data_IF_546894531283
#
_entry.id   IF_546894531283
#
_cell.length_a   1.000
_cell.length_b   1.000
_cell.length_c   1.000
_cell.angle_alpha   90.00
_cell.angle_beta   90.00
_cell.angle_gamma   90.00
#
_symmetry.space_group_name_H-M   'P 1'
#
loop_
_entity.id
_entity.type
_entity.pdbx_description
1 polymer ?
#
# COMPACT_ATOMS: atom_id res chain seq x y z
N UNK A 1 10.45 -16.52 -10.18
CA UNK A 1 11.06 -15.49 -8.94
C UNK A 1 11.31 -16.09 -8.35
N UNK A 2 12.83 -15.34 -8.14
CA UNK A 2 13.48 -15.56 -6.61
C UNK A 2 13.04 -15.61 -5.46
N UNK A 3 12.73 -16.04 -4.53
CA UNK A 3 12.09 -15.93 -3.34
C UNK A 3 13.05 -15.09 -2.68
N UNK A 4 13.41 -13.95 -3.17
CA UNK A 4 14.03 -13.13 -1.74
C UNK A 4 13.29 -11.96 -1.13
N UNK A 5 13.37 -11.71 -0.04
CA UNK A 5 12.33 -10.08 0.51
C UNK A 5 12.65 -9.27 0.09
N UNK A 6 11.18 -8.70 0.11
CA UNK A 6 11.45 -6.90 -0.07
C UNK A 6 10.85 -5.92 1.21
N UNK A 7 11.68 -4.80 0.64
CA UNK A 7 11.07 -3.65 2.06
C UNK A 7 10.93 -2.82 1.32
N UNK A 8 9.44 -2.25 1.23
CA UNK A 8 8.90 -1.39 0.41
C UNK A 8 8.34 -0.01 1.33
N UNK A 9 8.07 1.12 0.27
CA UNK A 9 7.55 2.18 0.86
C UNK A 9 6.21 2.97 0.37
N UNK A 10 5.73 3.76 0.63
CA UNK A 10 3.87 4.37 0.51
C UNK A 10 4.19 5.73 -0.57
N UNK A 11 3.92 5.47 -1.76
CA UNK A 11 2.88 6.63 -2.69
C UNK A 11 4.37 7.80 -3.05
N UNK A 12 5.24 7.96 -1.76
CA UNK A 12 5.81 9.50 -1.59
C UNK A 12 7.35 9.59 -1.61
N UNK A 13 8.07 10.58 -2.60
CA UNK A 13 9.69 10.24 -2.28
C UNK A 13 9.54 11.45 -1.40
N UNK A 14 10.61 11.42 -0.47
CA UNK A 14 11.24 12.26 0.42
C UNK A 14 12.70 12.19 -0.08
N UNK A 15 13.30 13.11 -0.15
CA UNK A 15 14.69 13.38 -0.62
C UNK A 15 15.71 14.00 0.60
N UNK A 16 16.53 13.28 0.85
CA UNK A 16 17.27 13.63 1.91
C UNK A 16 17.80 14.68 1.80
N UNK A 17 17.72 15.73 0.85
CA UNK A 17 18.64 16.76 1.15
C UNK A 17 17.25 18.25 0.73
N UNK A 18 16.25 17.73 0.78
CA UNK A 18 15.17 18.31 0.91
C UNK A 18 14.70 19.18 -0.15
N UNK A 19 15.63 19.13 -1.47
CA UNK A 19 15.69 19.48 -2.50
C UNK A 19 14.00 19.25 -3.74
N UNK A 20 13.21 20.51 -3.13
CA UNK A 20 11.95 20.66 -3.72
C UNK A 20 11.79 20.00 -5.17
N UNK A 21 12.91 19.97 -6.42
CA UNK A 21 12.78 20.07 -7.45
C UNK A 21 12.80 18.45 -7.80
N UNK A 22 13.73 18.21 -7.06
CA UNK A 22 14.18 16.84 -7.46
C UNK A 22 12.70 15.90 -6.31
N UNK A 23 11.90 16.47 -5.17
CA UNK A 23 10.84 16.01 -4.75
C UNK A 23 9.71 15.74 -5.99
N UNK A 24 9.53 16.84 -6.60
CA UNK A 24 8.25 17.42 -7.40
C UNK A 24 8.77 16.40 -8.60
N UNK A 25 10.07 16.29 -8.97
CA UNK A 25 10.19 15.43 -10.59
C UNK A 25 9.62 13.98 -9.97
N UNK A 26 10.05 13.26 -8.46
CA UNK A 26 9.85 12.09 -8.42
C UNK A 26 8.40 11.72 -7.69
N UNK A 27 7.85 12.96 -7.51
CA UNK A 27 6.54 12.44 -6.93
C UNK A 27 5.17 13.20 -7.79
N UNK A 28 3.53 12.29 -7.95
CA UNK A 28 2.77 12.62 -9.09
C UNK A 28 2.32 14.11 -8.05
N UNK A 29 1.31 14.34 -9.70
CA UNK A 29 0.70 15.63 -9.40
C UNK A 29 -1.07 15.24 -9.02
N UNK A 30 -1.88 16.07 -8.74
CA UNK A 30 -3.24 15.82 -8.72
C UNK A 30 -3.92 16.92 -9.35
N UNK A 31 -4.87 16.87 -9.66
CA UNK A 31 -5.98 17.65 -9.74
C UNK A 31 -7.64 17.44 -9.47
N UNK A 32 -8.25 18.22 -8.48
CA UNK A 32 -9.32 18.17 -8.43
C UNK A 32 -10.59 17.84 -9.48
N UNK A 33 -12.02 17.14 -9.68
CA UNK A 33 -13.10 17.23 -10.42
C UNK A 33 -13.67 18.29 -10.22
N UNK A 34 -13.65 19.07 -9.27
CA UNK A 34 -14.20 20.50 -9.11
C UNK A 34 -13.85 21.35 -9.51
N UNK A 35 -12.02 21.30 -10.09
CA UNK A 35 -11.43 22.23 -10.74
C UNK A 35 -11.47 22.46 -11.98
N UNK A 36 -11.29 21.12 -12.39
CA UNK A 36 -12.08 20.77 -13.50
C UNK A 36 -13.15 21.48 -14.70
N UNK A 37 -14.43 20.73 -13.64
CA UNK A 37 -15.62 21.52 -13.77
C UNK A 37 -15.76 23.39 -13.68
N UNK A 38 -14.95 23.63 -13.54
CA UNK A 38 -15.13 25.61 -13.61
C UNK A 38 -14.36 25.87 -14.68
N UNK A 39 -12.97 24.85 -15.76
CA UNK A 39 -12.56 25.70 -15.89
C UNK A 39 -13.17 25.31 -18.14
N UNK A 40 -12.62 26.18 -18.80
CA UNK A 40 -13.31 25.86 -20.12
C UNK A 40 -12.97 24.56 -20.55
N UNK A 41 -13.68 23.82 -21.63
CA UNK A 41 -13.07 22.45 -22.12
C UNK A 41 -11.77 22.11 -22.36
N UNK A 42 -11.26 23.20 -22.91
CA UNK A 42 -10.18 23.33 -23.91
C UNK A 42 -8.92 23.18 -22.42
N UNK A 43 -9.17 24.08 -21.14
CA UNK A 43 -8.58 24.20 -20.43
C UNK A 43 -8.46 23.22 -19.29
N UNK A 44 -9.62 22.14 -19.24
CA UNK A 44 -9.55 21.11 -18.58
C UNK A 44 -8.82 20.41 -18.91
N UNK A 45 -8.85 20.25 -20.36
CA UNK A 45 -8.17 19.13 -21.03
C UNK A 45 -6.83 19.48 -21.30
N UNK A 46 -6.25 20.51 -20.98
CA UNK A 46 -4.74 21.19 -21.22
C UNK A 46 -4.01 20.60 -19.57
N UNK A 47 -5.01 20.75 -18.68
CA UNK A 47 -4.53 20.64 -17.43
C UNK A 47 -4.48 19.30 -16.80
N UNK A 48 -5.65 18.64 -17.21
CA UNK A 48 -5.48 17.69 -17.36
C UNK A 48 -4.23 16.30 -17.54
N UNK A 49 -4.08 16.79 -19.10
CA UNK A 49 -3.09 16.14 -19.56
C UNK A 49 -1.94 16.59 -19.49
N UNK A 50 -1.46 17.88 -18.86
CA UNK A 50 -0.26 18.35 -18.22
C UNK A 50 -0.02 17.44 -16.94
N UNK A 51 -0.88 17.16 -15.95
CA UNK A 51 -1.31 16.41 -14.92
C UNK A 51 -0.74 14.93 -15.28
N UNK A 52 -1.66 14.02 -16.65
CA UNK A 52 -1.00 12.47 -16.51
C UNK A 52 -0.08 12.90 -17.18
N UNK A 53 0.78 13.54 -18.45
CA UNK A 53 1.70 13.48 -18.75
C UNK A 53 3.10 13.51 -17.69
N UNK A 54 2.98 14.43 -16.51
CA UNK A 54 3.73 14.60 -15.48
C UNK A 54 3.95 13.05 -14.49
N UNK A 55 2.94 12.68 -14.05
CA UNK A 55 2.64 11.78 -13.96
C UNK A 55 3.20 10.34 -14.12
N UNK A 56 3.23 10.01 -15.74
CA UNK A 56 3.88 9.17 -16.26
C UNK A 56 4.87 9.54 -16.09
N UNK A 57 5.82 10.71 -15.79
CA UNK A 57 7.26 11.05 -15.97
C UNK A 57 7.21 10.52 -14.04
N UNK A 58 6.53 10.66 -13.67
CA UNK A 58 7.19 10.89 -12.07
C UNK A 58 7.02 9.19 -11.60
N UNK A 59 6.21 8.55 -12.68
CA UNK A 59 5.89 6.71 -12.27
C UNK A 59 7.31 6.09 -12.90
N UNK A 60 8.02 6.28 -14.12
CA UNK A 60 9.33 6.06 -14.86
C UNK A 60 10.46 6.42 -13.85
N UNK A 61 10.59 7.76 -13.69
CA UNK A 61 11.32 7.81 -12.37
C UNK A 61 11.59 7.16 -11.28
N UNK A 62 10.55 6.60 -10.52
CA UNK A 62 10.38 6.24 -9.44
C UNK A 62 10.75 4.98 -9.49
N UNK A 63 10.01 4.03 -11.08
CA UNK A 63 10.24 2.61 -11.04
C UNK A 63 11.90 2.66 -11.49
N UNK A 64 12.67 3.35 -12.15
CA UNK A 64 13.88 3.60 -12.72
C UNK A 64 14.58 3.78 -11.17
N UNK A 65 14.27 4.70 -10.06
CA UNK A 65 15.04 4.63 -8.81
C UNK A 65 15.19 3.50 -8.07
N UNK A 66 13.73 2.57 -8.30
CA UNK A 66 13.80 1.76 -7.05
C UNK A 66 14.70 0.58 -7.64
N UNK A 67 14.34 0.29 -8.93
CA UNK A 67 15.25 -0.55 -9.55
C UNK A 67 17.04 -0.37 -9.57
N UNK A 68 17.36 1.20 -8.83
CA UNK A 68 19.03 0.73 -8.86
C UNK A 68 18.79 0.87 -7.68
N UNK A 69 18.03 0.26 -6.68
CA UNK A 69 18.59 0.00 -4.91
C UNK A 69 18.26 -1.57 -5.29
N UNK A 70 19.26 -2.13 -3.92
CA UNK A 70 19.29 -3.19 -3.80
C UNK A 70 18.12 -4.04 -3.55
N UNK A 71 18.33 -5.12 -3.92
CA UNK A 71 16.95 -6.47 -4.49
C UNK A 71 15.49 -5.95 -3.09
N UNK A 72 16.36 -6.10 -1.76
CA UNK A 72 15.93 -6.12 -0.34
C UNK A 72 14.56 -4.52 -0.55
N UNK A 73 15.29 -3.82 -1.34
CA UNK A 73 14.48 -2.43 -1.47
C UNK A 73 13.50 -1.96 -3.03
N UNK A 74 13.34 -3.08 -3.33
CA UNK A 74 12.97 -3.72 -4.80
C UNK A 74 10.74 -3.19 -4.77
N UNK A 75 10.69 -2.57 -3.88
CA UNK A 75 9.43 -2.61 -3.75
C UNK A 75 8.81 -1.28 -3.39
N UNK A 76 7.79 -0.84 -3.80
CA UNK A 76 6.79 0.34 -3.38
C UNK A 76 5.28 0.38 -3.98
N UNK A 77 4.63 1.44 -2.98
CA UNK A 77 3.35 1.81 -3.61
C UNK A 77 2.96 2.81 -4.38
N UNK A 78 2.34 3.08 -5.71
CA UNK A 78 2.48 3.57 -6.49
C UNK A 78 1.14 4.83 -5.45
N UNK A 79 0.57 5.72 -5.82
CA UNK A 79 0.10 6.76 -5.65
C UNK A 79 -1.80 6.25 -5.97
N UNK A 80 -3.06 6.52 -5.22
CA UNK A 80 -3.90 5.99 -5.73
C UNK A 80 -4.75 7.01 -7.51
N UNK A 81 -4.18 8.32 -6.94
CA UNK A 81 -4.20 9.64 -7.25
C UNK A 81 -4.16 9.63 -8.87
N UNK A 82 -2.88 8.76 -9.35
CA UNK A 82 -2.42 8.51 -10.71
C UNK A 82 -2.91 8.51 -12.23
N UNK A 83 -4.28 8.10 -12.26
CA UNK A 83 -5.05 8.65 -13.10
C UNK A 83 -6.23 9.95 -12.62
N UNK A 84 -6.46 11.11 -12.63
CA UNK A 84 -7.08 11.71 -11.94
C UNK A 84 -8.87 11.39 -12.80
N UNK A 85 -9.32 11.11 -12.05
CA UNK A 85 -10.82 11.19 -12.38
C UNK A 85 -11.00 9.98 -13.49
N UNK A 86 -10.17 9.21 -13.93
CA UNK A 86 -10.11 8.13 -15.51
C UNK A 86 -11.74 7.81 -15.25
N UNK A 87 -12.51 7.34 -14.38
CA UNK A 87 -13.77 6.91 -14.22
C UNK A 87 -15.15 8.10 -14.53
N UNK A 88 -14.75 8.80 -13.33
CA UNK A 88 -15.13 10.01 -13.61
C UNK A 88 -16.69 10.46 -14.34
N UNK A 89 -18.03 10.79 -14.81
CA UNK A 89 -18.27 11.06 -15.97
C UNK A 89 -18.17 12.33 -15.97
N UNK A 90 -17.73 13.46 -15.12
CA UNK A 90 -17.41 14.73 -15.86
C UNK A 90 -15.50 14.69 -16.05
N UNK A 91 -14.95 13.74 -16.00
CA UNK A 91 -13.72 13.49 -16.39
C UNK A 91 -13.16 12.91 -17.69
N UNK A 92 -13.86 11.58 -17.15
CA UNK A 92 -13.34 10.62 -18.49
C UNK A 92 -13.72 10.81 -19.70
N UNK A 93 -14.44 11.69 -20.56
CA UNK A 93 -14.43 12.96 -21.70
C UNK A 93 -13.19 13.29 -22.29
N UNK A 94 -12.43 14.12 -21.19
CA UNK A 94 -11.45 14.84 -21.50
C UNK A 94 -10.07 13.80 -21.57
N UNK A 95 -10.36 12.16 -21.39
CA UNK A 95 -9.32 11.14 -21.98
C UNK A 95 -9.50 11.07 -23.47
N UNK A 96 -9.26 11.72 -24.57
CA UNK A 96 -9.24 11.31 -25.49
C UNK A 96 -8.74 10.06 -26.14
N UNK A 97 -8.61 9.64 -27.47
CA UNK A 97 -7.81 8.47 -27.90
C UNK A 97 -6.66 8.71 -28.20
N UNK A 98 -6.13 9.83 -28.40
CA UNK A 98 -4.72 10.23 -28.27
C UNK A 98 -4.12 10.40 -26.73
N UNK A 99 -4.31 10.67 -25.90
CA UNK A 99 -3.90 10.92 -24.26
C UNK A 99 -4.11 9.72 -23.85
N UNK A 100 -5.62 8.54 -24.07
CA UNK A 100 -5.06 7.20 -23.53
C UNK A 100 -4.44 6.37 -24.17
N UNK A 101 -3.66 6.65 -25.72
CA UNK A 101 -2.37 5.75 -26.22
C UNK A 101 -1.13 6.16 -25.77
N UNK A 102 -1.04 7.23 -24.84
CA UNK A 102 -0.10 7.59 -24.64
C UNK A 102 0.16 6.90 -23.23
N UNK A 103 -1.07 6.89 -22.57
CA UNK A 103 -1.01 6.47 -21.21
C UNK A 103 -1.04 4.93 -21.54
N UNK A 104 -1.48 3.93 -22.22
CA UNK A 104 -1.45 3.01 -22.34
C UNK A 104 0.40 2.13 -23.13
N UNK A 105 0.82 2.99 -23.52
CA UNK A 105 1.83 2.73 -24.31
C UNK A 105 3.36 3.10 -23.34
N UNK A 106 3.18 3.68 -22.42
CA UNK A 106 4.08 4.56 -21.80
C UNK A 106 4.00 3.64 -20.69
N UNK A 107 2.59 3.15 -19.77
CA UNK A 107 2.18 2.02 -18.62
C UNK A 107 2.87 0.76 -19.17
N UNK A 108 2.80 0.25 -20.32
CA UNK A 108 3.13 -0.52 -20.74
C UNK A 108 4.95 -0.76 -20.48
N UNK A 109 5.23 0.05 -21.13
CA UNK A 109 6.80 -0.03 -21.24
C UNK A 109 7.30 -0.24 -19.71
N UNK A 110 6.89 1.08 -18.59
CA UNK A 110 7.27 1.23 -17.60
C UNK A 110 6.97 -0.33 -16.72
N UNK A 111 5.64 -1.11 -16.84
CA UNK A 111 5.65 -2.43 -16.13
C UNK A 111 6.32 -3.51 -16.83
N UNK A 112 6.65 -3.60 -17.75
CA UNK A 112 7.64 -4.26 -18.74
C UNK A 112 9.10 -3.98 -17.91
N UNK A 113 9.86 -2.70 -17.83
CA UNK A 113 10.90 -2.56 -17.32
C UNK A 113 10.73 -3.15 -15.69
N UNK A 114 9.62 -2.72 -14.83
CA UNK A 114 9.75 -2.71 -13.54
C UNK A 114 9.65 -4.62 -13.55
N UNK A 115 9.13 -5.72 -14.06
CA UNK A 115 9.40 -6.90 -14.15
C UNK A 115 10.96 -7.32 -14.62
N UNK A 116 11.29 -6.37 -15.70
CA UNK A 116 12.65 -6.67 -15.66
C UNK A 116 13.46 -6.75 -14.54
N UNK A 117 13.39 -5.40 -13.91
CA UNK A 117 14.53 -5.59 -12.97
C UNK A 117 13.79 -5.96 -11.41
N UNK A 118 13.11 -6.88 -11.47
CA UNK A 118 12.32 -7.34 -10.32
C UNK A 118 11.93 -6.29 -8.83
N UNK A 119 11.01 -5.10 -9.70
CA UNK A 119 10.11 -4.36 -9.07
C UNK A 119 9.21 -4.74 -8.55
N UNK A 120 8.22 -4.62 -7.35
CA UNK A 120 7.28 -5.47 -6.95
C UNK A 120 6.84 -4.08 -6.73
N UNK A 121 5.14 -3.70 -7.23
CA UNK A 121 4.48 -2.53 -6.92
C UNK A 121 3.32 -2.92 -6.45
N UNK A 122 2.74 -1.81 -5.62
CA UNK A 122 1.14 -1.60 -4.92
C UNK A 122 0.04 -1.04 -5.43
N UNK A 123 -0.92 -0.75 -5.36
CA UNK A 123 -1.76 0.16 -5.19
C UNK A 123 -2.69 0.25 -3.93
N UNK A 124 -3.18 1.08 -3.38
CA UNK A 124 -4.47 1.46 -2.36
C UNK A 124 -5.04 2.45 -2.30
N UNK A 125 -6.50 1.65 -2.85
CA UNK A 125 -7.40 2.91 -2.97
C UNK A 125 -7.63 3.90 -1.95
N UNK A 126 -8.38 5.03 -1.79
CA UNK A 126 -8.67 5.59 -0.53
C UNK A 126 -9.86 5.16 0.52
N UNK A 127 -9.50 5.68 1.17
CA UNK A 127 -10.09 4.74 2.76
C UNK A 127 -11.77 5.21 2.30
N UNK A 128 -12.30 5.11 1.14
CA UNK A 128 -13.77 5.32 1.00
C UNK A 128 -14.35 4.21 0.30
N UNK A 129 -12.91 3.27 -0.39
CA UNK A 129 -13.14 2.02 -1.00
C UNK A 129 -13.57 0.75 0.07
N UNK A 130 -14.62 0.86 0.37
CA UNK A 130 -14.94 -0.23 1.31
C UNK A 130 -15.99 -1.40 0.47
N UNK A 131 -15.50 -2.19 1.04
CA UNK A 131 -16.54 -3.51 0.68
C UNK A 131 -17.43 -3.88 1.27
N UNK A 132 -17.33 -3.59 2.99
CA UNK A 132 -18.18 -4.17 3.64
C UNK A 132 -18.82 -2.89 4.46
N UNK A 133 -20.22 -2.88 3.64
CA UNK A 133 -21.30 -1.58 3.64
C UNK A 133 -22.47 -2.09 3.47
N UNK A 134 -23.32 -1.87 4.18
CA UNK A 134 -24.80 -2.15 3.63
C UNK A 134 -25.62 -0.81 2.78
N UNK A 135 -24.77 0.15 2.27
CA UNK A 135 -25.21 1.13 1.08
C UNK A 135 -24.66 0.98 -0.33
N UNK A 136 -25.57 -0.02 -1.30
CA UNK A 136 -25.07 -0.25 -2.57
C UNK A 136 -24.89 0.81 -3.34
N UNK A 137 -24.72 2.03 -3.35
CA UNK A 137 -24.11 3.09 -3.77
C UNK A 137 -22.98 2.92 -3.15
N UNK A 138 -22.59 3.11 -2.14
CA UNK A 138 -21.18 3.18 -1.60
C UNK A 138 -20.15 1.79 -2.25
N UNK A 139 -21.23 0.80 -1.88
CA UNK A 139 -20.09 -0.46 -2.61
C UNK A 139 -19.93 -0.31 -4.25
N UNK A 140 -20.80 0.51 -4.90
CA UNK A 140 -20.57 0.64 -6.25
C UNK A 140 -19.58 1.48 -6.74
N UNK A 141 -19.55 2.55 -5.75
CA UNK A 141 -18.48 3.75 -5.90
C UNK A 141 -17.07 3.13 -5.48
N UNK A 142 -16.98 2.32 -4.54
CA UNK A 142 -16.12 1.39 -4.27
C UNK A 142 -15.35 0.44 -5.13
N UNK A 143 -16.30 0.01 -6.06
CA UNK A 143 -15.48 -1.46 -6.92
C UNK A 143 -15.62 -0.40 -8.00
N UNK A 144 -15.77 0.93 -8.45
CA UNK A 144 -15.13 1.52 -9.47
C UNK A 144 -13.88 2.46 -8.74
N UNK A 145 -14.05 2.62 -7.73
CA UNK A 145 -12.67 2.89 -7.67
C UNK A 145 -11.58 1.65 -7.86
N UNK A 146 -12.13 0.44 -7.62
CA UNK A 146 -11.07 -0.17 -7.48
C UNK A 146 -10.44 -1.21 -8.88
N UNK A 147 -12.15 -0.85 -10.07
CA UNK A 147 -11.84 -1.27 -11.32
C UNK A 147 -11.04 0.09 -11.97
N UNK A 148 -10.81 1.44 -11.54
CA UNK A 148 -10.02 2.43 -12.00
C UNK A 148 -8.22 1.67 -11.45
N UNK A 149 -8.20 1.41 -10.67
CA UNK A 149 -6.82 0.99 -9.78
C UNK A 149 -6.39 -0.49 -11.35
N UNK A 150 -7.56 -1.36 -11.17
CA UNK A 150 -7.16 -2.52 -11.97
C UNK A 150 -6.63 -2.09 -13.45
N UNK A 151 -7.57 -0.95 -13.99
CA UNK A 151 -7.48 -0.36 -15.03
C UNK A 151 -5.62 -0.01 -15.21
N UNK A 152 -5.44 0.23 -14.46
CA UNK A 152 -3.84 1.12 -14.26
C UNK A 152 -2.66 -0.16 -14.34
N UNK A 153 -3.25 -1.28 -13.43
CA UNK A 153 -2.20 -2.68 -13.45
C UNK A 153 -2.31 -3.31 -14.61
N UNK A 154 -4.06 -3.48 -15.84
CA UNK A 154 -3.54 -3.99 -16.72
C UNK A 154 -2.89 -3.32 -17.87
N UNK A 155 -2.87 -1.80 -17.80
CA UNK A 155 -2.06 -1.12 -18.60
C UNK A 155 -0.20 -1.52 -18.26
N UNK A 156 -0.20 -1.93 -16.91
CA UNK A 156 1.38 -1.73 -16.75
C UNK A 156 1.49 -3.19 -17.07
N UNK A 157 0.58 -4.27 -17.41
CA UNK A 157 0.47 -5.55 -18.09
C UNK A 157 0.93 -6.99 -16.45
N UNK A 158 0.16 -6.29 -15.66
CA UNK A 158 -0.24 -7.07 -14.37
C UNK A 158 -1.21 -7.60 -14.54
N UNK A 159 -1.90 -9.00 -14.89
CA UNK A 159 -2.81 -9.41 -15.35
C UNK A 159 -3.16 -10.83 -14.33
N UNK A 160 -3.77 -11.47 -14.31
CA UNK A 160 -4.15 -13.12 -13.39
C UNK A 160 -3.71 -12.80 -11.72
N UNK A 161 -3.26 -13.80 -11.44
CA UNK A 161 -3.34 -14.24 -10.07
C UNK A 161 -1.85 -13.16 -9.62
N UNK A 162 -2.07 -12.31 -8.72
CA UNK A 162 -1.03 -11.24 -8.16
C UNK A 162 0.47 -11.27 -9.10
N UNK A 163 0.49 -11.19 -10.09
CA UNK A 163 1.77 -11.42 -11.01
C UNK A 163 2.83 -10.25 -10.54
N UNK A 164 3.75 -10.91 -10.38
CA UNK A 164 4.67 -10.12 -9.60
C UNK A 164 4.82 -9.61 -8.49
N UNK A 165 3.49 -10.81 -7.17
CA UNK A 165 2.94 -9.81 -6.24
C UNK A 165 2.46 -8.77 -6.23
N UNK A 166 2.15 -8.18 -6.98
CA UNK A 166 1.43 -6.70 -7.55
C UNK A 166 0.13 -6.87 -6.83
N UNK A 167 -0.74 -5.83 -6.22
CA UNK A 167 -1.77 -5.95 -5.67
C UNK A 167 -2.57 -4.90 -5.50
N UNK A 168 -3.65 -4.47 -5.01
CA UNK A 168 -4.71 -3.34 -4.57
C UNK A 168 -5.35 -3.84 -3.70
N UNK A 169 -4.84 -3.06 -2.42
CA UNK A 169 -4.85 -3.54 -1.23
C UNK A 169 -6.58 -2.51 -0.55
N UNK A 170 -6.91 -2.72 -0.01
CA UNK A 170 -8.15 -2.12 0.59
C UNK A 170 -8.23 -2.67 1.71
N UNK A 171 -8.94 -1.54 2.71
CA UNK A 171 -9.21 -2.14 3.98
C UNK A 171 -10.36 -2.81 4.33
N UNK A 172 -11.04 -4.10 5.03
CA UNK A 172 -12.29 -4.51 4.97
C UNK A 172 -13.69 -3.49 5.29
N UNK A 173 -13.68 -2.43 5.42
CA UNK A 173 -14.63 -1.58 5.76
C UNK A 173 -15.84 -1.00 7.04
N UNK A 174 -16.79 -1.21 6.87
CA UNK A 174 -17.22 -1.18 8.30
C UNK A 174 -18.02 -1.85 8.90
N UNK A 175 -17.15 -2.22 10.40
CA UNK A 175 -17.35 -3.27 11.06
C UNK A 175 -18.36 -3.73 11.47
N UNK A 176 -19.59 -2.92 11.39
CA UNK A 176 -20.45 -3.13 11.82
C UNK A 176 -21.60 -4.13 11.31
N UNK A 177 -20.85 -4.46 9.74
CA UNK A 177 -21.58 -5.58 9.11
C UNK A 177 -21.12 -6.58 8.82
N UNK A 178 -19.91 -6.76 9.60
CA UNK A 178 -19.21 -7.96 10.04
C UNK A 178 -18.45 -8.75 9.01
N UNK A 179 -18.18 -10.20 8.61
CA UNK A 179 -17.86 -10.68 7.95
C UNK A 179 -18.63 -11.11 6.18
N UNK A 180 -19.93 -11.20 6.96
CA UNK A 180 -20.92 -11.12 5.86
C UNK A 180 -21.02 -10.02 4.72
N UNK A 181 -21.00 -9.31 5.55
CA UNK A 181 -20.94 -7.90 4.47
C UNK A 181 -20.00 -7.65 3.83
N UNK A 182 -18.50 -8.39 4.61
CA UNK A 182 -17.64 -8.29 3.57
C UNK A 182 -17.58 -9.79 2.22
N UNK A 183 -18.13 -10.53 2.68
CA UNK A 183 -17.84 -11.73 1.52
C UNK A 183 -19.08 -10.78 0.53
N UNK A 184 -20.24 -10.24 0.85
CA UNK A 184 -20.81 -9.68 0.07
C UNK A 184 -20.37 -9.07 -1.24
N UNK A 185 -19.77 -8.23 -0.25
CA UNK A 185 -19.05 -6.57 -1.34
C UNK A 185 -18.04 -7.60 -1.78
N UNK A 186 -16.91 -8.59 -1.74
CA UNK A 186 -16.10 -9.89 -1.98
C UNK A 186 -17.10 -10.33 -3.46
N UNK A 187 -18.02 -10.62 -3.02
CA UNK A 187 -18.70 -11.28 -4.19
C UNK A 187 -19.10 -10.16 -5.55
N UNK A 188 -19.68 -9.22 -5.34
CA UNK A 188 -19.47 -8.21 -6.35
C UNK A 188 -18.27 -7.63 -6.88
N UNK A 189 -17.19 -7.70 -6.75
CA UNK A 189 -16.18 -7.57 -7.29
C UNK A 189 -15.54 -8.32 -8.37
N UNK A 190 -15.47 -7.75 -10.30
CA UNK A 190 -15.10 -8.74 -10.84
C UNK A 190 -14.11 -9.69 -10.38
N UNK A 191 -13.70 -10.62 -11.40
CA UNK A 191 -12.78 -11.85 -11.27
C UNK A 191 -11.36 -11.30 -11.21
N UNK A 192 -11.14 -10.47 -12.31
CA UNK A 192 -9.68 -9.91 -13.01
C UNK A 192 -9.23 -9.10 -11.48
N UNK A 193 -10.36 -8.05 -11.21
CA UNK A 193 -10.28 -7.16 -9.83
C UNK A 193 -9.70 -7.84 -8.95
N UNK A 194 -10.75 -8.80 -8.26
CA UNK A 194 -9.74 -9.80 -7.34
C UNK A 194 -8.89 -10.54 -7.51
N UNK A 195 -8.12 -10.84 -8.30
CA UNK A 195 -7.07 -11.72 -8.62
C UNK A 195 -6.07 -10.86 -8.73
N UNK A 196 -5.94 -9.40 -8.28
CA UNK A 196 -5.22 -8.14 -7.82
C UNK A 196 -5.43 -7.85 -6.30
N UNK A 197 -6.67 -7.92 -5.82
CA UNK A 197 -7.55 -7.91 -4.73
C UNK A 197 -6.49 -8.30 -3.60
N UNK A 198 -6.11 -7.30 -2.58
CA UNK A 198 -6.03 -7.72 -0.99
C UNK A 198 -6.90 -7.06 -0.33
N UNK A 199 -6.89 -7.46 0.76
CA UNK A 199 -7.61 -6.91 2.11
C UNK A 199 -7.21 -6.76 3.75
N UNK A 200 -6.52 -5.69 3.86
CA UNK A 200 -5.88 -5.29 5.43
C UNK A 200 -6.78 -4.89 6.82
N UNK A 201 -6.42 -6.11 7.53
CA UNK A 201 -6.62 -5.38 8.89
C UNK A 201 -6.26 -3.78 9.57
N UNK A 202 -7.12 -3.53 10.06
CA UNK A 202 -7.23 -2.15 10.23
C UNK A 202 -7.54 -1.94 11.73
N UNK A 203 -7.34 -0.86 12.81
CA UNK A 203 -6.85 -0.95 14.32
C UNK A 203 -8.77 -0.73 14.89
N UNK A 204 -9.93 -0.11 14.04
CA UNK A 204 -10.84 -0.15 14.13
C UNK A 204 -12.15 -1.21 13.58
N UNK A 205 -12.30 -1.85 12.67
CA UNK A 205 -13.25 -2.01 12.38
C UNK A 205 -12.81 -4.05 12.23
N UNK A 206 -11.87 -4.21 11.05
CA UNK A 206 -11.53 -5.74 11.27
C UNK A 206 -10.75 -5.80 11.31
N UNK A 207 -10.46 -6.79 12.42
CA UNK A 207 -9.33 -7.77 13.00
C UNK A 207 -8.21 -8.72 11.87
N UNK A 208 -7.31 -9.29 12.48
CA UNK A 208 -7.12 -10.38 11.17
C UNK A 208 -7.92 -11.41 11.52
N UNK A 209 -7.88 -11.65 12.57
CA UNK A 209 -8.83 -13.33 12.81
C UNK A 209 -10.27 -12.72 11.80
N UNK A 210 -11.51 -11.42 12.29
CA UNK A 210 -11.84 -11.33 11.08
C UNK A 210 -11.76 -11.76 9.21
N UNK A 211 -10.33 -11.32 9.10
CA UNK A 211 -10.56 -11.39 7.66
C UNK A 211 -9.68 -12.60 7.16
N UNK A 212 -9.39 -13.36 8.38
CA UNK A 212 -8.85 -14.78 8.27
C UNK A 212 -10.09 -15.64 7.45
N UNK A 213 -11.29 -15.39 8.43
CA UNK A 213 -12.16 -15.76 7.75
C UNK A 213 -12.75 -15.89 5.78
N UNK A 214 -12.29 -15.14 5.03
CA UNK A 214 -12.42 -14.58 3.73
C UNK A 214 -11.32 -14.95 3.44
N UNK A 215 -10.10 -15.75 4.20
CA UNK A 215 -8.90 -15.76 3.56
C UNK A 215 -9.13 -16.91 1.96
N UNK A 216 -9.86 -18.02 2.00
CA UNK A 216 -9.60 -19.04 0.79
C UNK A 216 -10.56 -17.96 -0.50
N UNK A 217 -11.28 -16.03 -0.38
CA UNK A 217 -11.73 -15.73 -1.30
C UNK A 217 -10.54 -14.70 -1.66
N UNK A 218 -9.77 -14.18 -0.79
CA UNK A 218 -9.18 -12.59 -1.25
C UNK A 218 -7.98 -13.32 0.00
N UNK A 219 -6.82 -12.54 -0.93
CA UNK A 219 -5.59 -12.63 -0.32
C UNK A 219 -5.28 -11.70 1.09
N UNK A 220 -4.76 -11.73 2.12
CA UNK A 220 -4.88 -11.34 3.39
C UNK A 220 -3.32 -10.39 3.43
N UNK A 221 -3.83 -9.04 3.59
CA UNK A 221 -2.47 -8.37 3.64
C UNK A 221 -2.59 -7.81 5.71
N UNK A 222 -1.81 -8.20 6.38
CA UNK A 222 -1.48 -7.79 7.85
C UNK A 222 -0.72 -6.70 7.76
N UNK A 223 -1.20 -5.96 8.00
CA UNK A 223 -0.56 -4.79 8.90
C UNK A 223 -0.39 -4.65 10.67
N UNK A 224 0.66 -5.15 10.84
CA UNK A 224 1.43 -5.45 12.00
C UNK A 224 1.13 -4.49 12.99
N UNK A 225 1.09 -3.07 13.03
CA UNK A 225 0.67 -2.17 14.14
C UNK A 225 -0.92 -2.06 13.98
N UNK A 226 -1.33 -2.09 13.07
CA UNK A 226 -3.01 -2.15 13.09
C UNK A 226 -3.14 -3.42 14.03
N UNK A 227 -2.64 -4.48 13.80
CA UNK A 227 -3.12 -5.22 15.19
C UNK A 227 -2.72 -5.51 16.00
N UNK A 228 -1.71 -4.68 16.13
CA UNK A 228 -1.16 -4.75 17.83
C UNK A 228 -2.11 -3.32 18.61
N UNK A 229 -2.10 -2.41 17.72
CA UNK A 229 -3.68 -1.87 18.34
C UNK A 229 -5.05 -2.64 18.42
N UNK A 230 -5.51 -3.34 17.40
CA UNK A 230 -6.96 -3.87 17.64
C UNK A 230 -7.01 -4.89 18.35
N UNK A 231 -5.92 -5.79 18.52
CA UNK A 231 -5.73 -7.06 19.36
C UNK A 231 -5.47 -6.08 21.28
N UNK A 232 -5.16 -4.80 21.29
CA UNK A 232 -4.69 -4.41 22.91
C UNK A 232 -3.12 -4.78 23.15
N UNK A 233 -2.28 -5.02 21.96
CA UNK A 233 -0.51 -5.16 22.40
C UNK A 233 0.33 -6.69 21.84
N UNK A 234 -0.94 -7.38 21.39
CA UNK A 234 -0.37 -8.29 20.62
C UNK A 234 0.42 -8.03 19.53
N UNK A 235 1.37 -8.48 19.42
CA UNK A 235 2.92 -8.37 18.23
C UNK A 235 2.44 -9.93 17.46
N UNK A 236 2.36 -10.31 16.12
CA UNK A 236 1.60 -11.17 15.48
C UNK A 236 4.01 -11.62 15.44
N UNK A 237 3.72 -12.97 15.93
CA UNK A 237 5.19 -13.62 15.81
C UNK A 237 5.11 -14.72 14.07
N UNK A 238 6.68 -14.79 13.85
CA UNK A 238 6.58 -15.46 12.14
C UNK A 238 5.88 -16.90 12.36
N UNK A 239 6.19 -17.31 13.84
CA UNK A 239 5.61 -18.94 13.80
C UNK A 239 4.01 -18.80 14.66
N UNK A 240 3.87 -17.90 14.84
CA UNK A 240 2.24 -17.78 14.57
C UNK A 240 1.61 -18.77 13.85
N UNK A 241 0.12 -19.33 14.06
CA UNK A 241 -0.32 -20.36 13.36
C UNK A 241 -1.44 -19.38 12.18
N UNK A 242 -1.81 -18.22 12.24
CA UNK A 242 -2.39 -17.23 11.38
C UNK A 242 -1.63 -17.07 10.44
N UNK A 243 -0.34 -17.12 10.94
CA UNK A 243 1.23 -17.19 9.12
C UNK A 243 0.57 -17.52 8.33
N UNK A 244 0.42 -19.13 8.60
CA UNK A 244 -0.07 -20.34 7.36
C UNK A 244 -0.85 -19.91 6.77
N UNK A 245 -1.83 -19.31 7.11
CA UNK A 245 -3.28 -19.27 6.55
C UNK A 245 -3.45 -17.58 5.53
N UNK A 246 -2.35 -16.51 6.39
CA UNK A 246 -2.18 -15.56 5.42
C UNK A 246 -1.31 -16.16 4.04
N UNK A 247 -0.19 -16.75 4.32
CA UNK A 247 0.40 -17.05 2.98
C UNK A 247 -0.58 -17.84 2.59
N UNK A 248 -1.01 -19.26 2.35
CA UNK A 248 -1.93 -19.91 2.02
C UNK A 248 -3.33 -19.03 0.90
N UNK A 249 -3.43 -17.72 1.60
CA UNK A 249 -4.52 -17.01 0.83
C UNK A 249 -3.67 -16.07 -0.41
N UNK A 250 -2.40 -16.00 -0.37
CA UNK A 250 -2.11 -16.11 -1.70
C UNK A 250 -1.76 -16.58 -2.67
N UNK A 251 -1.60 -18.59 -2.30
CA UNK A 251 -1.82 -19.12 -3.40
C UNK A 251 -0.86 -19.56 -3.95
N UNK A 252 0.49 -19.35 -3.28
CA UNK A 252 2.04 -19.89 -3.54
C UNK A 252 2.67 -17.88 -4.31
N UNK A 253 2.42 -17.00 -4.04
CA UNK A 253 2.82 -15.98 -4.55
C UNK A 253 3.11 -15.30 -2.82
N UNK A 254 4.35 -14.89 -3.11
CA UNK A 254 5.32 -14.53 -1.77
C UNK A 254 3.76 -13.16 -1.03
N UNK A 255 3.29 -13.18 0.37
CA UNK A 255 2.72 -12.09 0.93
C UNK A 255 3.06 -10.69 1.26
N UNK A 256 2.50 -10.14 0.83
CA UNK A 256 2.68 -8.67 1.06
C UNK A 256 2.15 -8.39 3.05
N UNK A 257 3.21 -7.47 3.54
CA UNK A 257 2.31 -7.39 5.04
C UNK A 257 2.87 -5.15 4.84
N UNK A 258 2.35 -5.07 5.73
CA UNK A 258 2.52 -3.51 6.38
C UNK A 258 2.93 -3.21 7.75
N UNK A 259 3.79 -2.36 7.96
CA UNK A 259 4.31 -1.69 9.19
C UNK A 259 4.86 -0.62 9.21
N UNK A 260 4.08 -0.14 10.64
CA UNK A 260 4.55 1.29 11.45
C UNK A 260 4.81 1.06 12.88
N UNK A 261 5.11 1.90 13.14
CA UNK A 261 5.24 2.04 15.23
C UNK A 261 4.82 3.47 15.20
N UNK A 262 4.46 3.26 16.64
CA UNK A 262 3.61 4.70 17.16
C UNK A 262 4.29 5.79 17.32
N UNK A 263 4.30 7.04 16.90
CA UNK A 263 5.05 8.21 17.26
C UNK A 263 5.67 8.12 18.54
N UNK A 264 7.62 8.60 18.04
CA UNK A 264 8.68 8.78 18.95
C UNK A 264 8.32 9.44 19.92
N UNK A 265 7.35 10.49 20.00
CA UNK A 265 6.87 11.75 20.96
C UNK A 265 5.69 11.30 21.77
N UNK A 266 5.15 9.63 21.71
CA UNK A 266 4.62 9.62 23.03
C UNK A 266 5.47 8.94 24.00
N UNK A 267 6.81 8.25 23.74
CA UNK A 267 7.50 7.81 24.59
C UNK A 267 8.41 9.03 25.24
N UNK A 268 8.19 8.99 26.89
CA UNK A 268 8.93 9.88 27.61
C UNK A 268 10.74 9.70 27.48
N UNK A 269 10.81 7.99 27.81
CA UNK A 269 11.88 7.35 27.79
C UNK A 269 11.90 6.19 26.39
N UNK A 270 12.76 6.64 25.57
CA UNK A 270 12.66 5.38 24.32
C UNK A 270 13.02 4.25 24.71
N UNK A 271 12.13 3.53 25.06
CA UNK A 271 12.88 2.00 25.18
C UNK A 271 12.84 1.00 23.09
N UNK A 272 13.63 1.45 22.77
CA UNK A 272 13.74 1.56 21.49
C UNK A 272 14.32 -0.25 21.10
N UNK A 273 14.73 -0.91 22.05
CA UNK A 273 15.19 -2.33 22.28
C UNK A 273 14.14 -3.20 22.88
N UNK A 274 13.02 -2.88 23.14
CA UNK A 274 11.98 -3.66 23.61
C UNK A 274 10.48 -3.63 22.73
N UNK A 275 9.74 -4.00 22.58
CA UNK A 275 8.42 -4.16 21.97
C UNK A 275 7.77 -3.33 22.39
N UNK A 276 7.08 -2.41 21.86
CA UNK A 276 6.01 -1.43 22.72
C UNK A 276 4.71 -2.26 23.68
N UNK A 277 4.82 -2.19 25.12
CA UNK A 277 4.01 -2.89 25.54
C UNK A 277 2.70 -1.39 25.66
N UNK A 278 1.22 -2.44 24.74
CA UNK A 278 0.20 -1.28 24.68
C UNK A 278 -0.38 -1.31 26.28
N UNK A 279 -0.10 -2.48 27.15
CA UNK A 279 -1.16 -1.92 28.50
C UNK A 279 0.19 -1.35 29.24
N UNK A 280 0.99 -0.46 29.13
CA UNK A 280 1.82 0.26 29.57
C UNK A 280 1.47 1.60 29.30
N UNK A 281 1.54 1.88 27.89
CA UNK A 281 1.70 3.03 27.17
C UNK A 281 -0.15 3.24 27.75
N UNK A 282 -1.21 2.44 28.03
CA UNK A 282 -2.43 2.89 28.17
C UNK A 282 -2.63 3.17 29.48
N UNK A 283 -1.97 3.16 30.87
CA UNK A 283 -1.75 2.76 32.23
C UNK A 283 -0.84 4.48 31.90
N UNK A 284 0.00 4.64 31.57
CA UNK A 284 1.03 6.37 30.69
C UNK A 284 -0.18 7.30 30.61
N UNK A 285 -1.59 6.73 30.15
CA UNK A 285 -2.68 7.62 29.93
C UNK A 285 -2.77 7.92 28.09
N UNK A 286 -2.17 6.80 27.54
CA UNK A 286 -2.35 7.15 26.51
C UNK A 286 -3.49 6.27 25.67
N UNK A 287 -4.15 7.16 24.55
CA UNK A 287 -5.25 6.20 23.89
C UNK A 287 -4.61 5.61 23.02
N UNK A 288 -5.65 4.64 22.56
CA UNK A 288 -5.18 3.69 21.15
C UNK A 288 -5.37 4.92 19.85
N UNK A 289 -6.40 6.01 20.39
CA UNK A 289 -6.23 7.21 18.74
C UNK A 289 -4.71 7.94 18.90
N UNK A 290 -4.26 7.92 19.78
CA UNK A 290 -3.39 8.41 19.68
C UNK A 290 -1.82 7.29 19.32
N UNK A 291 -2.00 6.17 20.01
CA UNK A 291 -0.94 4.89 19.27
C UNK A 291 -1.04 4.55 18.16
N UNK A 292 -2.15 4.69 17.30
CA UNK A 292 -2.40 4.31 15.68
C UNK A 292 -1.30 5.38 14.86
N UNK A 293 -0.97 6.54 15.77
CA UNK A 293 -0.61 7.88 14.82
C UNK A 293 1.02 6.96 14.31
N UNK A 294 1.62 7.07 13.11
CA UNK A 294 2.68 6.63 12.49
C UNK A 294 3.56 7.38 12.70
N UNK A 295 4.77 6.70 13.23
CA UNK A 295 6.15 7.15 13.53
C UNK A 295 6.74 8.31 12.05
N UNK A 296 7.76 8.95 12.20
CA UNK A 296 8.35 9.47 11.15
C UNK A 296 9.40 8.23 10.45
N UNK A 297 9.99 7.59 11.19
CA UNK A 297 11.03 6.67 10.81
C UNK A 297 10.63 5.55 11.64
N UNK A 298 11.21 4.39 11.24
CA UNK A 298 11.23 3.04 12.11
C UNK A 298 12.32 2.98 13.22
N UNK A 299 11.72 3.74 14.35
CA UNK A 299 12.75 4.02 15.65
C UNK A 299 13.36 3.07 16.52
N UNK A 300 12.39 2.04 16.70
CA UNK A 300 12.06 0.82 17.69
C UNK A 300 13.21 -0.27 16.88
N UNK A 301 13.84 -0.53 17.55
CA UNK A 301 14.75 -1.87 17.14
C UNK A 301 14.11 -2.80 17.78
N UNK A 302 13.61 -3.59 18.61
CA UNK A 302 12.79 -4.10 18.27
C UNK A 302 11.89 -4.96 17.54
N UNK A 303 10.91 -3.76 17.48
CA UNK A 303 10.21 -3.99 16.25
C UNK A 303 10.63 -4.30 15.01
N UNK A 304 12.29 -3.53 14.49
CA UNK A 304 12.72 -4.04 13.45
C UNK A 304 13.36 -5.28 13.70
N UNK A 305 13.62 -5.67 14.11
CA UNK A 305 14.39 -7.22 14.67
C UNK A 305 12.73 -7.95 14.13
N UNK A 306 11.65 -7.95 14.95
CA UNK A 306 10.34 -8.68 14.46
C UNK A 306 10.40 -8.17 12.85
N UNK A 307 10.50 -7.48 12.17
CA UNK A 307 10.06 -7.32 10.72
C UNK A 307 10.70 -8.37 10.07
N UNK A 308 12.41 -8.20 10.44
CA UNK A 308 13.47 -8.88 9.92
C UNK A 308 13.27 -10.27 9.98
N UNK A 309 12.22 -10.64 11.13
CA UNK A 309 12.04 -12.37 10.99
C UNK A 309 10.85 -12.56 10.46
N UNK A 310 10.01 -12.11 9.96
CA UNK A 310 8.97 -11.90 8.97
C UNK A 310 8.93 -11.93 7.60
N UNK A 311 10.43 -11.49 7.35
CA UNK A 311 11.11 -11.52 6.03
C UNK A 311 11.39 -12.76 5.58
N UNK A 312 11.60 -13.56 6.51
CA UNK A 312 11.45 -15.16 6.32
C UNK A 312 9.93 -15.65 5.45
N UNK A 313 9.12 -15.22 5.12
CA UNK A 313 7.54 -15.00 4.22
C UNK A 313 7.24 -14.32 3.67
N UNK A 314 7.27 -13.01 4.13
CA UNK A 314 6.50 -11.98 3.35
C UNK A 314 7.59 -10.69 3.14
N UNK A 315 6.89 -10.08 2.12
CA UNK A 315 7.75 -8.78 1.70
C UNK A 315 6.64 -7.72 2.67
N UNK A 316 7.22 -6.15 3.28
CA UNK A 316 6.89 -5.37 4.07
C UNK A 316 7.01 -3.75 3.05
N UNK A 317 5.72 -3.48 3.37
CA UNK A 317 5.49 -1.89 2.87
C UNK A 317 5.58 -1.17 4.32
N UNK A 318 6.72 -0.23 4.59
CA UNK A 318 6.79 0.86 5.75
C UNK A 318 6.26 1.95 5.38
N UNK A 319 4.80 1.76 6.36
CA UNK A 319 4.03 3.30 6.70
C UNK A 319 4.77 4.09 7.59
N UNK A 320 5.74 4.86 7.09
CA UNK A 320 6.32 5.89 8.29
C UNK A 320 6.36 7.06 7.14
N UNK A 321 5.93 8.39 7.98
CA UNK A 321 6.08 8.92 7.49
C UNK A 321 7.02 9.81 6.52
N UNK A 322 8.68 9.46 7.05
CA UNK A 322 9.57 9.75 5.62
C UNK A 322 9.82 8.74 5.02
N UNK A 323 8.45 7.77 4.55
CA UNK A 323 8.45 6.97 3.36
C UNK A 323 10.06 6.57 2.89
N UNK A 324 10.58 6.69 1.53
CA UNK A 324 11.58 6.15 1.14
C UNK A 324 13.04 5.92 2.18
N UNK A 325 13.20 7.03 2.89
CA UNK A 325 13.48 7.31 3.91
C UNK A 325 13.62 6.25 5.56
N UNK A 326 12.80 5.95 5.49
CA UNK A 326 12.30 5.38 6.56
C UNK A 326 12.42 3.53 6.43
N UNK A 327 12.10 3.33 5.01
CA UNK A 327 11.90 1.90 4.66
C UNK A 327 13.72 1.61 4.12
N UNK A 328 14.65 2.74 3.84
CA UNK A 328 15.92 2.52 3.57
C UNK A 328 16.57 2.39 4.82
N UNK A 329 16.40 3.05 6.01
CA UNK A 329 16.45 2.67 7.56
C UNK A 329 16.65 1.57 7.99
N UNK A 330 15.31 1.24 7.90
CA UNK A 330 15.21 -0.30 8.12
C UNK A 330 16.05 -1.52 7.27
N UNK A 331 15.94 -1.25 6.36
CA UNK A 331 16.56 -2.14 4.96
C UNK A 331 18.26 -2.29 5.67
N UNK A 332 18.54 -1.04 6.03
CA UNK A 332 20.06 -0.78 6.51
C UNK A 332 20.19 -1.44 8.29
N UNK A 333 18.61 -1.77 8.75
CA UNK A 333 18.94 -2.62 10.07
C UNK A 333 18.98 -3.68 9.85
N UNK A 334 18.12 -4.52 9.06
CA UNK A 334 18.20 -5.39 8.19
C UNK A 334 19.44 -6.31 7.88
N UNK A 335 20.23 -5.65 7.51
CA UNK A 335 21.33 -5.61 6.97
C UNK A 335 22.66 -6.43 7.82
N UNK A 336 22.50 -5.24 9.19
CA UNK A 336 23.55 -5.42 10.04
C UNK A 336 23.15 -6.13 11.13
N UNK A 337 21.56 -6.91 11.00
CA UNK A 337 21.61 -8.24 11.82
C UNK A 337 21.45 -9.11 11.19
N UNK A 338 21.66 -8.99 10.07
CA UNK A 338 22.14 -10.63 9.30
C UNK A 338 23.29 -10.90 8.94
N UNK A 339 24.36 -10.06 9.51
CA UNK A 339 25.75 -10.63 9.91
C UNK A 339 26.42 -10.80 11.88
N UNK A 340 25.31 -12.01 11.57
CA UNK A 340 25.52 -12.62 12.98
C UNK A 340 27.39 -13.16 13.02
N UNK A 341 28.14 -12.85 13.92
CA UNK A 341 29.33 -13.65 13.91
C UNK A 341 29.63 -14.71 14.40
N UNK A 342 30.41 -14.99 13.22
CA UNK A 342 30.47 -16.65 13.50
C UNK A 342 31.70 -17.34 14.45
#
# INVERSE_FOLDING_TARGET
MDDHPRLGFCCTFVTPSGDAVEAEALNMKSVTIGYLGRQTPAAAYDKLAGVVLHNLDALDRQVAHVAGLDLLERMFRIVSGFLPGWSHPAVAPLYDAELKAVIERRLAATGAFARANDVRVSMHPGQHAILATLRESALDNAIVDILDHLAVFEMLGFTGWHPHGAHINVHGGAGSVGVAGLRHGLAKVPTAARNLLTIENDEVSFSLDDLLEVSDEVAIVVDFHHHWIKSRGEWLMPDDPRVARIEASWRGVRPAAHISVSREALYSELLADELPDFAELSAAGFKASELRGHSDLMWNRAVNDLVARHLTWCDVEVEAKAKNLASAGLAAHVRTGTEVPS
#
